data_IF_857998339457
#
_entry.id   IF_857998339457
#
_cell.length_a   1.000
_cell.length_b   1.000
_cell.length_c   1.000
_cell.angle_alpha   90.00
_cell.angle_beta   90.00
_cell.angle_gamma   90.00
#
_symmetry.space_group_name_H-M   'P 1'
#
loop_
_entity.id
_entity.type
_entity.pdbx_description
1 polymer ?
#
# COMPACT_ATOMS: atom_id res chain seq x y z
N UNK A 1 -20.44 -7.99 5.40
CA UNK A 1 -19.63 -6.71 5.03
C UNK A 1 -19.23 -6.81 3.36
N UNK A 2 -18.92 -6.48 2.13
CA UNK A 2 -18.13 -6.31 1.41
C UNK A 2 -16.59 -5.64 1.81
N UNK A 3 -15.73 -6.56 2.22
CA UNK A 3 -14.67 -5.59 1.77
C UNK A 3 -13.65 -5.19 0.36
N UNK A 4 -14.22 -3.93 0.76
CA UNK A 4 -13.68 -2.91 -0.63
C UNK A 4 -12.29 -3.77 -0.94
N UNK A 5 -12.36 -4.31 -2.30
CA UNK A 5 -10.95 -5.11 -3.03
C UNK A 5 -10.29 -3.83 -3.54
N UNK A 6 -8.96 -3.58 -3.54
CA UNK A 6 -8.47 -2.66 -4.54
C UNK A 6 -8.05 -3.50 -5.65
N UNK A 7 -8.10 -3.29 -6.63
CA UNK A 7 -7.94 -3.14 -8.14
C UNK A 7 -6.37 -2.64 -8.54
N UNK A 8 -5.49 -3.15 -9.40
CA UNK A 8 -4.67 -2.45 -10.29
C UNK A 8 -4.78 -2.66 -11.44
N UNK A 9 -4.09 -2.01 -12.34
CA UNK A 9 -3.54 -2.28 -14.01
C UNK A 9 -2.15 -1.71 -14.26
N UNK A 10 -1.48 -2.01 -15.31
CA UNK A 10 -0.04 -1.45 -16.06
C UNK A 10 -0.60 -0.53 -16.68
N UNK A 11 0.46 0.54 -16.44
CA UNK A 11 0.09 1.60 -17.74
C UNK A 11 0.87 1.31 -19.10
N UNK A 12 1.19 2.39 -20.25
CA UNK A 12 2.08 2.12 -20.86
C UNK A 12 3.62 1.88 -20.84
N UNK A 13 3.97 2.08 -19.65
CA UNK A 13 5.65 2.13 -18.93
C UNK A 13 6.14 1.18 -17.92
N UNK A 14 4.88 0.22 -18.19
CA UNK A 14 4.74 -1.08 -16.93
C UNK A 14 4.59 -0.69 -15.56
N UNK A 15 4.18 0.48 -15.14
CA UNK A 15 4.03 0.94 -14.26
C UNK A 15 2.78 0.17 -13.36
N UNK A 16 2.57 -0.10 -11.77
CA UNK A 16 1.75 -0.19 -11.43
C UNK A 16 0.64 0.90 -10.82
N UNK A 17 -0.53 1.14 -11.61
CA UNK A 17 -1.25 2.03 -11.06
C UNK A 17 -2.57 1.60 -10.55
N UNK A 18 -2.56 1.92 -9.02
CA UNK A 18 -3.82 1.93 -8.23
C UNK A 18 -4.97 2.51 -8.90
N UNK A 19 -6.17 1.47 -8.40
CA UNK A 19 -7.53 2.11 -9.15
C UNK A 19 -8.23 2.46 -7.51
N UNK A 20 -8.10 1.76 -6.92
CA UNK A 20 -8.53 1.92 -5.58
C UNK A 20 -10.97 1.30 -5.48
N UNK A 21 -10.89 0.33 -4.03
CA UNK A 21 -12.67 0.79 -4.07
C UNK A 21 -13.23 2.21 -4.70
N UNK A 22 -14.68 1.77 -5.06
CA UNK A 22 -15.41 2.75 -5.60
C UNK A 22 -15.78 3.88 -4.20
N UNK A 23 -15.62 5.05 -4.35
CA UNK A 23 -15.51 6.35 -3.63
C UNK A 23 -14.33 6.29 -2.46
N UNK A 24 -13.42 5.43 -2.95
CA UNK A 24 -12.08 5.86 -2.48
C UNK A 24 -11.94 7.31 -2.93
N UNK A 25 -10.79 8.33 -1.93
CA UNK A 25 -10.83 9.32 -2.29
C UNK A 25 -9.18 9.32 -2.82
N UNK A 26 -9.58 10.37 -4.27
CA UNK A 26 -7.86 10.28 -4.97
C UNK A 26 -6.82 10.64 -3.93
N UNK A 27 -6.62 11.35 -3.33
CA UNK A 27 -5.09 11.88 -2.35
C UNK A 27 -4.85 10.53 -2.06
N UNK A 28 -5.82 9.41 -1.26
CA UNK A 28 -5.95 7.77 -0.26
C UNK A 28 -5.27 7.13 -1.42
N UNK A 29 -5.92 7.44 -3.19
CA UNK A 29 -5.32 6.44 -4.20
C UNK A 29 -4.15 6.77 -4.56
N UNK A 30 -3.28 7.86 -5.00
CA UNK A 30 -2.01 8.48 -5.42
C UNK A 30 -0.98 8.28 -3.79
N UNK A 31 -1.46 8.05 -2.83
CA UNK A 31 -0.47 7.96 -1.36
C UNK A 31 -0.66 6.57 -1.69
N UNK A 32 -1.10 5.50 -1.95
CA UNK A 32 -1.19 4.24 -2.11
C UNK A 32 -0.53 4.09 -3.54
N UNK A 33 -1.00 4.43 -4.57
CA UNK A 33 0.22 4.45 -5.82
C UNK A 33 1.69 4.76 -5.42
N UNK A 34 1.69 5.82 -5.03
CA UNK A 34 2.86 6.38 -4.79
C UNK A 34 3.67 5.08 -3.87
N UNK A 35 3.59 4.79 -2.67
CA UNK A 35 3.71 3.61 -2.22
C UNK A 35 4.22 2.47 -2.51
N UNK A 36 3.29 2.05 -3.27
CA UNK A 36 3.74 0.75 -4.27
C UNK A 36 4.67 0.84 -5.61
N UNK A 37 4.97 2.13 -5.87
CA UNK A 37 5.59 2.49 -7.04
C UNK A 37 6.98 1.60 -6.96
N UNK A 38 7.85 1.82 -5.96
CA UNK A 38 9.26 1.06 -5.55
C UNK A 38 9.18 -0.61 -5.53
N UNK A 39 8.07 -0.74 -5.68
CA UNK A 39 8.01 -2.62 -5.49
C UNK A 39 8.04 -2.66 -7.36
N UNK A 40 7.86 -2.05 -8.40
CA UNK A 40 7.73 -2.59 -9.42
C UNK A 40 7.07 -3.47 -9.79
N UNK A 41 6.99 -4.53 -10.17
CA UNK A 41 6.67 -5.48 -10.81
C UNK A 41 7.12 -7.09 -10.08
N UNK A 42 7.48 -6.91 -9.26
CA UNK A 42 8.26 -7.34 -8.16
C UNK A 42 7.19 -8.01 -7.34
N UNK A 43 6.55 -9.06 -6.84
CA UNK A 43 5.43 -9.28 -5.91
C UNK A 43 6.86 -9.75 -4.78
N UNK A 44 7.38 -10.15 -5.03
CA UNK A 44 8.43 -10.52 -3.44
C UNK A 44 9.30 -9.32 -2.73
N UNK A 45 8.77 -8.39 -3.32
CA UNK A 45 9.22 -6.72 -3.00
C UNK A 45 7.74 -6.75 -1.84
N UNK A 46 6.68 -6.38 -2.49
CA UNK A 46 5.63 -6.43 -2.03
C UNK A 46 5.33 -7.14 -1.11
N UNK A 47 5.83 -8.73 -1.13
CA UNK A 47 5.33 -9.78 -0.10
C UNK A 47 6.44 -9.56 1.18
N UNK A 48 7.94 -8.97 0.96
CA UNK A 48 8.63 -8.96 1.97
C UNK A 48 8.32 -7.36 2.72
N UNK A 49 7.47 -6.54 2.60
CA UNK A 49 7.40 -5.41 2.76
C UNK A 49 6.17 -5.64 4.23
N UNK A 50 5.16 -6.49 3.60
CA UNK A 50 3.86 -7.04 3.83
C UNK A 50 4.40 -7.83 5.46
N UNK A 51 5.12 -8.48 5.37
CA UNK A 51 5.71 -9.63 6.49
C UNK A 51 6.52 -9.33 7.07
N UNK A 52 7.37 -7.65 6.77
CA UNK A 52 7.74 -7.10 7.52
C UNK A 52 6.96 -6.15 8.51
N UNK A 53 5.78 -5.76 7.95
CA UNK A 53 4.60 -4.78 8.09
C UNK A 53 3.81 -5.74 9.65
N UNK A 54 4.01 -6.72 9.23
CA UNK A 54 3.25 -7.84 9.94
C UNK A 54 4.13 -8.63 11.59
N UNK A 55 5.26 -8.29 10.98
CA UNK A 55 6.50 -8.40 12.27
C UNK A 55 6.17 -7.25 13.23
N UNK A 56 6.57 -6.15 12.45
CA UNK A 56 6.63 -5.01 13.71
C UNK A 56 5.53 -5.22 14.01
N UNK A 57 3.67 -5.36 13.63
CA UNK A 57 2.44 -5.11 14.65
C UNK A 57 2.33 -6.01 15.70
N UNK A 58 3.69 -7.56 15.26
CA UNK A 58 3.71 -8.61 16.74
C UNK A 58 4.44 -7.96 18.13
N UNK A 59 5.64 -7.16 17.37
CA UNK A 59 6.69 -6.42 18.20
C UNK A 59 6.54 -5.40 18.88
N UNK A 60 5.17 -4.17 18.25
CA UNK A 60 5.16 -3.15 18.68
C UNK A 60 3.80 -2.50 18.89
N UNK A 61 3.01 -3.30 18.48
CA UNK A 61 1.21 -2.73 18.34
C UNK A 61 1.66 -1.75 17.51
N UNK A 62 1.73 -0.23 17.88
CA UNK A 62 1.07 0.47 17.00
C UNK A 62 3.08 1.84 17.43
N UNK A 63 2.50 2.68 16.57
CA UNK A 63 3.51 4.14 16.68
C UNK A 63 4.94 3.66 15.69
N UNK A 64 5.23 2.56 15.28
CA UNK A 64 6.13 2.17 13.91
C UNK A 64 5.73 2.60 12.69
N UNK A 65 6.90 2.97 12.33
CA UNK A 65 7.20 3.67 11.06
C UNK A 65 8.01 2.61 9.89
N UNK A 66 7.15 2.49 8.95
CA UNK A 66 7.94 1.31 7.74
C UNK A 66 7.50 1.96 6.75
N UNK A 67 8.99 2.09 5.65
CA UNK A 67 8.55 3.29 4.27
C UNK A 67 9.05 2.38 3.46
N UNK A 68 8.71 2.64 2.16
CA UNK A 68 9.50 2.51 0.55
C UNK A 68 10.67 3.82 -0.02
N UNK A 69 11.05 3.87 -0.54
CA UNK A 69 12.17 5.06 -0.93
C UNK A 69 10.89 6.19 -1.74
N UNK A 70 10.16 5.65 -1.83
CA UNK A 70 8.43 6.97 -1.81
C UNK A 70 8.02 7.56 -1.29
N UNK A 71 7.44 6.65 -0.11
CA UNK A 71 6.37 6.80 1.24
C UNK A 71 6.73 6.41 2.14
N UNK A 72 6.24 7.30 3.19
CA UNK A 72 6.43 5.75 4.50
C UNK A 72 5.26 6.03 5.51
N UNK A 73 4.97 4.86 5.62
CA UNK A 73 3.42 4.70 6.26
C UNK A 73 3.87 3.90 7.72
N UNK A 74 2.52 4.74 8.40
CA UNK A 74 3.02 4.59 10.33
C UNK A 74 1.68 4.29 10.44
N UNK A 75 2.30 3.03 11.31
CA UNK A 75 1.23 2.51 12.04
C UNK A 75 0.51 3.21 13.35
N UNK A 76 -0.38 4.09 13.33
CA UNK A 76 -1.05 5.18 14.46
C UNK A 76 -1.74 4.27 15.36
N UNK A 77 -2.79 3.48 15.32
CA UNK A 77 -3.53 2.72 16.34
C UNK A 77 -3.73 1.51 15.84
N UNK A 78 -4.54 0.47 15.99
CA UNK A 78 -4.74 -0.85 15.74
C UNK A 78 -5.88 -0.91 14.45
N UNK A 79 -6.69 0.57 14.22
CA UNK A 79 -7.46 0.55 13.23
C UNK A 79 -7.15 1.48 12.00
N UNK A 80 -5.83 1.92 12.41
CA UNK A 80 -5.42 2.90 11.69
C UNK A 80 -3.96 3.11 11.01
N UNK A 81 -3.62 3.49 10.18
CA UNK A 81 -2.26 3.92 9.45
C UNK A 81 -2.72 5.63 8.83
N UNK A 82 -1.46 6.19 9.14
CA UNK A 82 -1.24 7.33 8.28
C UNK A 82 0.25 7.11 7.04
N UNK A 83 -0.32 7.77 5.88
CA UNK A 83 0.70 7.48 4.69
C UNK A 83 1.25 9.28 4.43
N UNK A 84 2.34 9.13 4.68
CA UNK A 84 3.79 9.98 4.57
C UNK A 84 4.16 10.26 3.28
N UNK A 85 3.95 11.55 2.44
CA UNK A 85 5.06 11.29 1.02
C UNK A 85 6.38 11.90 1.19
N UNK A 86 7.12 11.64 0.76
CA UNK A 86 8.72 11.85 1.01
C UNK A 86 9.15 13.07 -0.20
N UNK A 87 8.42 13.57 -1.29
CA UNK A 87 8.71 14.57 -1.92
C UNK A 87 7.43 15.08 -2.69
N UNK A 88 6.46 15.56 -2.60
CA UNK A 88 5.65 16.23 -2.37
C UNK A 88 4.41 15.31 -3.45
N UNK A 89 4.29 14.37 -3.36
CA UNK A 89 3.33 14.08 -4.40
C UNK A 89 2.33 13.74 -3.78
N UNK A 90 1.89 13.46 -2.23
CA UNK A 90 0.48 13.72 -2.48
C UNK A 90 0.53 14.41 -0.58
N UNK A 91 -0.78 14.72 -0.22
CA UNK A 91 -1.31 15.43 1.56
C UNK A 91 -1.22 13.66 2.03
N UNK A 92 -0.26 14.47 3.18
CA UNK A 92 -0.35 13.08 4.28
C UNK A 92 -1.76 12.86 4.64
N UNK A 93 -2.15 11.25 4.86
CA UNK A 93 -3.64 10.84 4.99
C UNK A 93 -3.49 9.72 5.48
N UNK A 94 -4.97 9.73 5.70
CA UNK A 94 -4.89 8.33 6.79
C UNK A 94 -6.04 7.15 6.04
N UNK A 95 -5.94 5.82 5.91
CA UNK A 95 -6.10 4.69 5.21
C UNK A 95 -6.24 3.44 7.04
N UNK A 96 -7.78 3.04 6.26
CA UNK A 96 -8.07 1.78 7.69
C UNK A 96 -6.71 0.88 7.33
N UNK A 97 -6.13 0.13 8.34
CA UNK A 97 -5.18 -0.54 8.80
C UNK A 97 -5.10 -1.65 8.25
N UNK A 98 -6.62 -2.19 8.10
CA UNK A 98 -7.27 -3.70 7.64
C UNK A 98 -7.34 -3.69 5.72
N UNK A 99 -7.71 -2.57 5.48
CA UNK A 99 -7.63 -2.06 4.36
C UNK A 99 -6.43 -2.19 3.72
N UNK A 100 -5.54 -1.60 4.52
CA UNK A 100 -4.08 -1.17 3.72
C UNK A 100 -3.42 -2.85 3.74
N UNK A 101 -3.33 -3.64 4.85
CA UNK A 101 -3.29 -4.90 4.43
C UNK A 101 -3.98 -5.70 3.26
N UNK A 102 -5.09 -5.56 2.97
CA UNK A 102 -6.08 -6.17 1.94
C UNK A 102 -5.61 -5.78 0.48
N UNK A 103 -5.24 -4.49 0.41
CA UNK A 103 -4.53 -3.46 -0.58
C UNK A 103 -3.19 -4.08 -0.73
N UNK A 104 -2.53 -4.43 -0.17
CA UNK A 104 -0.83 -4.94 -0.02
C UNK A 104 -1.20 -6.28 -0.31
N UNK A 105 -2.31 -7.07 -0.21
CA UNK A 105 -2.53 -8.53 -0.32
C UNK A 105 -2.99 -8.59 -2.02
N UNK A 106 -3.44 -7.65 -2.46
CA UNK A 106 -4.16 -7.63 -3.67
C UNK A 106 -3.32 -7.02 -4.66
N UNK A 107 -2.05 -6.34 -4.46
CA UNK A 107 -1.33 -6.02 -5.46
C UNK A 107 -0.18 -7.44 -5.41
N UNK A 108 0.18 -7.84 -4.01
CA UNK A 108 0.74 -9.08 -4.81
C UNK A 108 0.11 -10.38 -5.27
N UNK A 109 -1.29 -10.44 -5.11
CA UNK A 109 -1.53 -11.24 -5.77
C UNK A 109 -1.89 -10.98 -7.25
N UNK A 110 -2.15 -9.66 -8.05
CA UNK A 110 -1.92 -9.09 -9.25
C UNK A 110 -0.53 -9.30 -9.53
N UNK A 111 0.37 -8.76 -9.14
CA UNK A 111 1.95 -8.84 -9.85
C UNK A 111 1.96 -10.64 -9.56
N UNK A 112 1.74 -11.47 -9.02
CA UNK A 112 2.06 -13.12 -9.28
C UNK A 112 1.32 -13.17 -10.67
N UNK A 113 0.22 -12.75 -10.86
CA UNK A 113 -1.21 -13.04 -11.87
C UNK A 113 0.03 -12.31 -13.49
N UNK A 114 1.02 -11.47 -13.02
CA UNK A 114 1.67 -11.06 -14.38
C UNK A 114 3.17 -12.01 -14.61
N UNK A 115 3.48 -12.76 -13.92
CA UNK A 115 4.38 -13.49 -14.28
C UNK A 115 4.00 -14.39 -15.56
N UNK A 116 4.79 -14.68 -16.66
CA UNK A 116 4.73 -15.55 -17.69
C UNK A 116 5.18 -17.25 -17.15
#
# INVERSE_FOLDING_TARGET
MSSAVWSFTLDEDDLVIAEGPAGTEENVRLAFETFILPFGRRAESAETYLREWRRMERESASGYILGTSSASVRRVDAGRIELGDLYGQFETCTMDAQEFEGALESVIRFLKQLRP
#
